data_IF_041920522733
#
_entry.id   IF_041920522733
#
_cell.length_a   1.000
_cell.length_b   1.000
_cell.length_c   1.000
_cell.angle_alpha   90.00
_cell.angle_beta   90.00
_cell.angle_gamma   90.00
#
_symmetry.space_group_name_H-M   'P 1'
#
loop_
_entity.id
_entity.type
_entity.pdbx_description
1 polymer ?
#
# COMPACT_ATOMS: atom_id res chain seq x y z
N UNK A 1 7.51 4.89 21.65
CA UNK A 1 7.68 5.45 20.26
C UNK A 1 7.73 4.14 19.53
N UNK A 2 7.38 3.81 18.17
CA UNK A 2 7.64 2.25 17.37
C UNK A 2 8.15 3.00 15.86
N UNK A 3 9.62 2.23 15.50
CA UNK A 3 10.38 2.57 13.95
C UNK A 3 10.64 1.49 13.43
N UNK A 4 10.42 1.74 12.50
CA UNK A 4 10.43 0.27 11.48
C UNK A 4 11.46 1.02 10.17
N UNK A 5 12.41 -0.13 9.52
CA UNK A 5 13.40 0.17 8.45
C UNK A 5 12.72 -0.55 7.63
N UNK A 6 11.92 -0.66 6.35
CA UNK A 6 11.91 -1.38 5.46
C UNK A 6 13.36 -2.42 4.98
N UNK A 7 13.21 -3.13 5.22
CA UNK A 7 14.64 -4.06 4.62
C UNK A 7 14.80 -3.51 3.13
N UNK A 8 16.19 -3.66 2.65
CA UNK A 8 16.77 -2.72 1.32
C UNK A 8 16.60 -1.16 1.51
N UNK A 9 16.15 -0.49 2.49
CA UNK A 9 16.05 1.10 2.50
C UNK A 9 14.50 1.67 2.00
N UNK A 10 14.29 2.67 2.10
CA UNK A 10 13.41 3.72 0.92
C UNK A 10 12.66 3.63 1.43
N UNK A 11 11.84 3.59 2.61
CA UNK A 11 11.00 3.72 3.57
C UNK A 11 11.09 3.28 5.07
N UNK A 12 11.67 4.74 5.98
CA UNK A 12 11.80 4.57 7.38
C UNK A 12 10.56 5.32 8.43
N UNK A 13 9.44 4.03 8.76
CA UNK A 13 7.97 4.55 9.59
C UNK A 13 8.30 4.75 11.29
N UNK A 14 7.75 5.28 11.72
CA UNK A 14 7.72 5.90 12.74
C UNK A 14 5.83 6.13 13.25
N UNK A 15 6.14 4.94 14.75
CA UNK A 15 4.33 5.51 15.05
C UNK A 15 4.23 5.82 16.68
N UNK A 16 3.62 6.80 17.11
CA UNK A 16 4.08 7.58 18.16
C UNK A 16 2.25 7.81 18.54
N UNK A 17 2.48 8.41 19.83
CA UNK A 17 1.08 8.53 20.70
C UNK A 17 1.52 9.74 20.89
N UNK A 18 0.42 10.93 20.31
CA UNK A 18 0.63 11.97 20.46
C UNK A 18 0.18 12.88 22.35
N UNK A 19 0.30 14.14 22.57
CA UNK A 19 0.28 14.46 24.27
C UNK A 19 -1.51 14.43 24.59
N UNK A 20 -1.99 14.51 23.18
CA UNK A 20 -3.51 14.25 23.29
C UNK A 20 -3.99 12.48 23.44
N UNK A 21 -2.87 11.72 23.67
CA UNK A 21 -3.00 10.22 23.44
C UNK A 21 -3.49 9.68 22.17
N UNK A 22 -3.55 10.49 21.27
CA UNK A 22 -3.63 9.48 19.85
C UNK A 22 -2.78 8.86 19.08
N UNK A 23 -2.94 7.66 18.56
CA UNK A 23 -1.59 7.13 17.96
C UNK A 23 -1.75 7.83 16.39
N UNK A 24 -0.56 8.11 16.17
CA UNK A 24 -0.49 8.66 14.72
C UNK A 24 1.32 7.97 14.22
N UNK A 25 1.16 8.30 12.97
CA UNK A 25 2.28 7.59 11.83
C UNK A 25 2.89 8.48 10.97
N UNK A 26 3.90 8.23 11.09
CA UNK A 26 5.02 9.22 9.71
C UNK A 26 5.93 7.98 9.12
N UNK A 27 5.45 8.06 7.88
CA UNK A 27 4.33 8.61 6.77
C UNK A 27 3.03 7.83 7.49
N UNK A 28 1.68 8.66 6.72
CA UNK A 28 0.83 8.24 6.90
C UNK A 28 0.57 6.56 6.72
N UNK A 29 0.03 6.15 7.42
CA UNK A 29 -0.30 4.38 7.41
C UNK A 29 -0.71 4.15 6.26
N UNK A 30 -1.48 4.77 5.23
CA UNK A 30 -2.03 4.22 4.31
C UNK A 30 -1.20 4.24 2.72
N UNK A 31 -0.09 5.42 3.47
CA UNK A 31 1.79 5.29 2.33
C UNK A 31 2.08 4.46 2.76
N UNK A 32 2.42 4.04 3.70
CA UNK A 32 3.13 2.51 4.74
C UNK A 32 2.89 1.59 3.91
N UNK A 33 1.72 1.35 3.89
CA UNK A 33 0.96 -0.28 3.26
C UNK A 33 0.82 0.03 1.49
N UNK A 34 0.58 0.85 0.79
CA UNK A 34 0.73 0.84 -0.26
C UNK A 34 2.29 0.64 -0.66
N UNK A 35 2.82 1.87 0.04
CA UNK A 35 4.60 0.96 -0.40
C UNK A 35 5.27 -0.05 -0.29
N UNK A 36 4.64 -0.55 0.92
CA UNK A 36 4.65 -2.13 1.00
C UNK A 36 4.19 -2.96 0.40
N UNK A 37 2.66 -2.57 -0.23
CA UNK A 37 2.16 -3.69 -1.62
C UNK A 37 2.94 -3.39 -2.93
N UNK A 38 3.46 -2.22 -3.39
CA UNK A 38 4.12 -1.60 -4.33
C UNK A 38 5.36 -2.23 -4.35
N UNK A 39 6.08 -2.60 -3.16
CA UNK A 39 7.45 -2.89 -3.17
C UNK A 39 7.63 -5.15 -3.51
N UNK A 40 6.44 -5.30 -2.43
CA UNK A 40 5.98 -6.84 -2.55
C UNK A 40 5.79 -7.09 -4.06
N UNK A 41 5.26 -6.46 -4.91
CA UNK A 41 4.67 -6.72 -5.85
C UNK A 41 6.12 -6.29 -7.47
N UNK A 42 6.83 -5.66 -7.06
CA UNK A 42 8.08 -5.23 -7.59
C UNK A 42 9.56 -5.87 -7.33
N UNK A 43 9.59 -7.18 -6.00
CA UNK A 43 10.71 -7.42 -5.59
C UNK A 43 10.70 -8.94 -6.98
N UNK A 44 12.23 -8.69 -7.13
CA UNK A 44 12.61 -9.53 -8.22
C UNK A 44 12.37 -11.40 -8.23
N UNK A 45 12.02 -11.43 -7.12
CA UNK A 45 11.07 -12.81 -7.21
C UNK A 45 10.00 -13.06 -7.52
N UNK A 46 9.38 -12.15 -8.17
CA UNK A 46 7.62 -12.29 -8.32
C UNK A 46 8.40 -11.66 -10.28
N UNK A 47 9.16 -11.34 -10.49
CA UNK A 47 9.59 -10.45 -11.86
C UNK A 47 8.55 -10.68 -12.78
N UNK A 48 8.84 -11.79 -13.24
CA UNK A 48 8.23 -12.61 -14.53
C UNK A 48 6.69 -13.16 -14.69
N UNK A 49 6.20 -13.19 -13.26
CA UNK A 49 5.01 -14.60 -13.08
C UNK A 49 3.91 -13.19 -12.57
N UNK A 50 4.04 -11.74 -11.91
CA UNK A 50 2.94 -11.12 -11.34
C UNK A 50 2.32 -10.06 -12.81
N UNK A 51 1.66 -10.49 -13.83
CA UNK A 51 1.23 -10.14 -14.89
C UNK A 51 -0.80 -9.67 -14.83
N UNK A 52 -1.13 -9.96 -13.45
CA UNK A 52 -2.53 -9.74 -13.09
C UNK A 52 -2.54 -9.32 -11.51
N UNK A 53 -3.64 -8.41 -11.47
CA UNK A 53 -3.44 -7.97 -9.72
C UNK A 53 -4.94 -7.74 -9.41
N UNK A 54 -5.80 -7.94 -8.84
CA UNK A 54 -7.06 -7.86 -7.94
C UNK A 54 -6.69 -7.50 -6.73
N UNK A 55 -7.92 -5.73 -6.51
CA UNK A 55 -7.08 -4.86 -5.26
C UNK A 55 -8.99 -5.33 -4.97
N UNK A 56 -8.78 -5.83 -4.03
CA UNK A 56 -10.01 -6.04 -3.07
C UNK A 56 -10.40 -5.14 -1.72
N UNK A 57 -11.49 -3.82 -1.63
CA UNK A 57 -11.70 -3.14 -0.87
C UNK A 57 -11.16 -1.84 -1.61
N UNK A 58 -11.26 -1.33 -2.89
CA UNK A 58 -10.72 -0.30 -3.54
C UNK A 58 -11.30 0.94 -3.60
N UNK A 59 -12.12 1.01 -2.01
CA UNK A 59 -13.00 2.12 -2.62
C UNK A 59 -12.78 3.36 -2.54
N UNK A 60 -11.44 3.91 -2.07
CA UNK A 60 -10.50 5.19 -2.40
C UNK A 60 -9.81 5.12 -3.77
N UNK A 61 -9.52 4.21 -3.99
CA UNK A 61 -8.87 3.72 -5.72
C UNK A 61 -7.78 4.31 -5.61
N UNK A 62 -7.04 4.95 -4.50
CA UNK A 62 -5.34 5.20 -3.87
C UNK A 62 -4.88 4.73 -4.71
N UNK A 63 -4.25 3.39 -4.34
CA UNK A 63 -3.52 2.32 -4.74
C UNK A 63 -3.33 1.74 -6.19
N UNK A 64 -4.71 2.05 -7.22
CA UNK A 64 -4.39 1.56 -8.19
C UNK A 64 -3.64 2.48 -9.17
N UNK A 65 -3.51 3.84 -8.96
CA UNK A 65 -2.32 4.66 -9.77
C UNK A 65 -1.30 4.49 -9.41
N UNK A 66 -0.98 4.06 -8.62
CA UNK A 66 0.56 3.28 -8.13
C UNK A 66 0.30 1.88 -9.02
N UNK A 67 -0.04 0.83 -8.62
CA UNK A 67 0.08 -0.17 -9.70
C UNK A 67 0.39 -0.19 -11.20
N UNK A 68 -0.54 0.81 -11.79
CA UNK A 68 -0.59 1.31 -13.17
C UNK A 68 0.82 1.93 -13.57
N UNK A 69 1.65 1.98 -12.95
CA UNK A 69 3.44 2.37 -12.81
C UNK A 69 4.22 1.24 -13.25
N UNK A 70 3.70 -0.37 -12.44
CA UNK A 70 4.30 -1.46 -12.50
C UNK A 70 4.59 -1.71 -13.98
N UNK A 71 5.65 -1.83 -14.80
CA UNK A 71 5.86 -2.02 -16.36
C UNK A 71 5.68 -3.16 -16.55
N UNK A 72 4.91 -4.26 -15.95
CA UNK A 72 4.74 -5.61 -16.13
C UNK A 72 3.49 -5.81 -16.06
N UNK A 73 2.63 -5.40 -14.93
CA UNK A 73 1.33 -5.19 -14.47
C UNK A 73 0.48 -5.32 -16.36
N UNK A 74 0.04 -5.78 -16.40
CA UNK A 74 -1.15 -6.28 -17.55
C UNK A 74 -2.27 -5.99 -17.25
N UNK A 75 -2.77 -6.23 -16.34
CA UNK A 75 -4.64 -6.73 -15.95
C UNK A 75 -4.76 -5.65 -14.31
N UNK A 76 -5.48 -5.19 -14.47
CA UNK A 76 -5.75 -4.77 -12.70
C UNK A 76 -7.48 -4.88 -12.61
N UNK A 77 -7.80 -5.73 -12.04
CA UNK A 77 -8.95 -5.71 -11.32
C UNK A 77 -9.42 -4.99 -9.75
N UNK A 78 -10.50 -4.03 -10.23
CA UNK A 78 -10.42 -3.02 -8.66
C UNK A 78 -11.85 -4.19 -8.36
N UNK A 79 -12.41 -4.65 -6.90
CA UNK A 79 -13.57 -4.81 -7.10
C UNK A 79 -13.92 -4.89 -5.51
N UNK A 80 -14.72 -3.77 -5.38
CA UNK A 80 -15.36 -2.95 -4.30
C UNK A 80 -16.69 -2.90 -4.14
N UNK A 81 -17.19 -2.75 -2.83
CA UNK A 81 -18.53 -3.39 -2.21
C UNK A 81 -18.75 -1.91 -1.61
N UNK A 82 -19.38 -1.08 -2.17
CA UNK A 82 -20.05 -0.02 -1.62
C UNK A 82 -21.31 -0.06 -1.25
N UNK A 83 -21.33 -0.09 0.60
CA UNK A 83 -22.31 0.42 0.80
C UNK A 83 -22.79 1.60 1.13
N UNK A 84 -23.96 1.85 0.28
CA UNK A 84 -24.57 2.64 0.53
C UNK A 84 -25.66 3.00 2.02
N UNK A 85 -25.14 3.46 3.37
CA UNK A 85 -26.26 3.64 4.12
C UNK A 85 -27.46 5.08 3.70
N UNK A 86 -28.18 3.85 3.69
CA UNK A 86 -29.29 4.65 3.90
C UNK A 86 -30.03 5.26 4.45
#
# INVERSE_FOLDING_TARGET
>A
MFSYDLPNGGLHTKTFVTKEGQIKFDPALYEQRYTTTVRIIEDPRWRQSLKKIVDFGCSEMRLLPLLRRIPKVEHILADGVIHYKK
#
